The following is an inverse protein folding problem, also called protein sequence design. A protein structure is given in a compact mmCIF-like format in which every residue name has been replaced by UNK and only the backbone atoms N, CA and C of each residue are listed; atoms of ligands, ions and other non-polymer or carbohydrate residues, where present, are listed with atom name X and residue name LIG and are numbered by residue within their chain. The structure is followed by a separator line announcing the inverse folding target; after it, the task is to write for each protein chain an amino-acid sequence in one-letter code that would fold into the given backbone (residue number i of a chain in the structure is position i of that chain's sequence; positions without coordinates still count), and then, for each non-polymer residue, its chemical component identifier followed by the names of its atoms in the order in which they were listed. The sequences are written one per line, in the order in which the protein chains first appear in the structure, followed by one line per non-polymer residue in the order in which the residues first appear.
data_IF_062551586769
#
_entry.id   IF_062551586769
#
_cell.length_a   1.000
_cell.length_b   1.000
_cell.length_c   1.000
_cell.angle_alpha   90.00
_cell.angle_beta   90.00
_cell.angle_gamma   90.00
#
_symmetry.space_group_name_H-M   'P 1'
#
loop_
_entity.id
_entity.type
_entity.pdbx_description
1 polymer ?
#
# COMPACT_ATOMS: atom_id res chain seq x y z
N UNK A 1 -0.23 31.89 -22.79
CA UNK A 1 0.59 31.29 -21.60
C UNK A 1 0.93 31.97 -20.06
N UNK A 2 -0.83 32.71 -19.96
CA UNK A 2 -0.53 33.16 -18.22
C UNK A 2 -1.35 32.74 -17.41
N UNK A 3 -2.04 31.36 -18.02
CA UNK A 3 -3.28 30.86 -16.98
C UNK A 3 -3.09 29.33 -16.50
N UNK A 4 -1.23 29.14 -16.84
CA UNK A 4 -1.33 27.25 -15.86
C UNK A 4 -0.18 27.53 -14.74
N UNK A 5 0.35 28.89 -14.50
CA UNK A 5 1.30 29.53 -13.83
C UNK A 5 0.49 29.88 -12.08
N UNK A 6 -0.61 29.97 -12.56
CA UNK A 6 -1.28 30.76 -11.44
C UNK A 6 -1.97 29.71 -10.59
N UNK A 7 -2.05 28.01 -10.79
CA UNK A 7 -2.73 27.08 -9.81
C UNK A 7 -1.48 26.88 -8.93
N UNK A 8 -0.41 26.70 -9.52
CA UNK A 8 0.74 26.39 -8.75
C UNK A 8 1.07 27.28 -7.70
N UNK A 9 1.12 28.57 -7.30
CA UNK A 9 0.85 29.55 -6.42
C UNK A 9 0.24 29.51 -5.70
N UNK A 10 -1.02 28.88 -5.67
CA UNK A 10 -2.05 28.90 -4.54
C UNK A 10 -2.13 27.88 -3.73
N UNK A 11 -0.71 26.89 -3.94
CA UNK A 11 -1.00 25.67 -3.46
C UNK A 11 0.56 25.96 -2.03
N UNK A 12 1.17 26.83 -2.12
CA UNK A 12 2.11 27.01 -1.48
C UNK A 12 1.84 28.28 -0.39
N UNK A 13 0.90 29.31 0.19
CA UNK A 13 0.49 30.21 0.31
C UNK A 13 -0.07 29.49 1.98
N UNK A 14 -0.99 27.74 1.86
CA UNK A 14 -1.70 27.93 3.38
C UNK A 14 -0.37 27.04 4.29
N UNK A 15 -0.06 28.04 5.28
CA UNK A 15 0.84 27.44 6.74
C UNK A 15 -0.11 27.01 7.62
N UNK A 16 -0.89 25.99 7.27
CA UNK A 16 -0.98 24.82 8.32
C UNK A 16 -0.35 24.41 9.37
N UNK A 17 -0.61 24.31 10.56
CA UNK A 17 0.15 24.03 11.62
C UNK A 17 0.47 22.66 11.28
N UNK A 18 1.90 22.27 10.96
CA UNK A 18 2.45 20.75 10.08
C UNK A 18 2.27 19.94 11.06
N UNK A 19 1.46 19.03 10.33
CA UNK A 19 1.68 17.49 11.38
C UNK A 19 2.15 17.16 9.77
N UNK A 20 3.18 16.13 9.76
CA UNK A 20 4.40 15.82 9.11
C UNK A 20 3.93 15.33 7.71
N UNK A 21 4.38 15.62 6.73
CA UNK A 21 4.73 15.56 5.16
C UNK A 21 5.22 14.08 5.35
N UNK A 22 4.97 12.89 5.05
CA UNK A 22 5.98 11.59 5.27
C UNK A 22 6.54 11.15 3.74
N UNK A 23 7.60 10.94 2.96
CA UNK A 23 7.88 10.37 1.98
C UNK A 23 8.19 8.92 2.09
N UNK A 24 7.92 7.67 1.52
CA UNK A 24 8.31 6.50 1.71
C UNK A 24 8.88 5.99 0.66
N UNK A 25 10.18 5.71 0.62
CA UNK A 25 10.78 4.86 -0.76
C UNK A 25 10.93 3.35 -0.45
N UNK A 26 10.49 2.42 -1.32
CA UNK A 26 10.59 1.07 -1.40
C UNK A 26 10.74 0.36 -2.07
N UNK A 27 11.78 -0.76 -1.51
CA UNK A 27 12.14 -1.66 -2.94
C UNK A 27 11.43 -3.03 -2.52
N UNK A 28 10.93 -3.46 -3.61
CA UNK A 28 10.49 -4.94 -3.05
C UNK A 28 10.92 -6.36 -3.92
N UNK A 29 11.84 -7.46 -3.50
CA UNK A 29 11.61 -8.54 -4.22
C UNK A 29 11.38 -9.65 -3.82
N UNK A 30 10.82 -10.47 -5.01
CA UNK A 30 10.19 -11.51 -4.68
C UNK A 30 11.11 -12.74 -5.22
N UNK A 31 11.60 -13.87 -4.00
CA UNK A 31 12.56 -14.64 -4.50
C UNK A 31 11.86 -15.72 -4.98
N UNK A 32 12.48 -16.97 -6.11
CA UNK A 32 11.62 -18.05 -6.55
C UNK A 32 11.78 -17.81 -8.03
N UNK A 33 11.98 -17.06 -8.76
CA UNK A 33 12.24 -16.88 -10.46
C UNK A 33 10.78 -16.79 -10.55
N UNK A 34 9.94 -17.05 -10.03
CA UNK A 34 8.21 -17.70 -10.68
C UNK A 34 7.51 -16.36 -11.44
N UNK A 35 7.98 -15.31 -11.45
CA UNK A 35 7.12 -14.03 -12.24
C UNK A 35 8.80 -13.59 -12.51
N UNK A 36 8.05 -12.97 -13.54
CA UNK A 36 8.85 -12.18 -15.26
C UNK A 36 9.33 -10.71 -14.23
N UNK A 37 8.37 -10.51 -13.26
CA UNK A 37 8.58 -9.27 -12.34
C UNK A 37 8.83 -8.99 -11.03
N UNK A 38 10.18 -9.93 -10.33
CA UNK A 38 10.74 -10.06 -9.39
C UNK A 38 10.42 -8.65 -8.33
N UNK A 39 11.19 -7.32 -8.90
CA UNK A 39 11.92 -6.54 -8.96
C UNK A 39 10.57 -5.69 -9.09
N UNK A 40 10.31 -4.48 -7.88
CA UNK A 40 9.53 -3.53 -7.86
C UNK A 40 9.76 -2.28 -7.07
N UNK A 41 10.14 -1.00 -7.26
CA UNK A 41 9.65 0.35 -6.84
C UNK A 41 8.25 1.08 -6.10
N UNK A 42 8.63 1.79 -5.13
CA UNK A 42 7.68 2.37 -4.72
C UNK A 42 7.94 3.97 -4.31
N UNK A 43 7.46 4.87 -4.39
CA UNK A 43 7.43 6.41 -4.03
C UNK A 43 5.98 6.66 -3.41
N UNK A 44 6.04 6.97 -1.89
CA UNK A 44 4.87 7.15 -1.47
C UNK A 44 4.74 8.42 -1.08
N UNK A 45 3.76 9.86 -0.79
CA UNK A 45 4.09 10.79 -0.41
C UNK A 45 2.30 10.89 0.23
N UNK A 46 2.59 11.45 1.78
CA UNK A 46 1.30 11.10 2.60
C UNK A 46 1.41 11.95 3.57
N UNK A 47 -0.04 12.51 3.91
CA UNK A 47 -0.12 14.18 4.85
C UNK A 47 -1.59 13.15 5.51
N UNK A 48 -1.57 13.42 6.94
CA UNK A 48 -2.60 13.83 7.36
C UNK A 48 -2.77 14.89 8.45
N UNK A 49 -4.21 15.56 7.99
CA UNK A 49 -3.95 17.40 8.70
C UNK A 49 -4.79 16.92 10.61
N UNK A 50 -4.81 17.82 11.02
CA UNK A 50 -5.07 17.72 12.51
C UNK A 50 -6.37 17.53 12.77
N UNK A 51 -7.35 17.98 11.53
CA UNK A 51 -8.70 17.58 11.58
C UNK A 51 -8.97 15.84 11.12
N UNK A 52 -7.88 15.63 11.07
CA UNK A 52 -7.74 13.75 10.78
C UNK A 52 -8.17 13.75 9.32
N UNK A 53 -8.72 14.30 8.13
CA UNK A 53 -8.05 14.28 6.61
C UNK A 53 -6.80 13.95 6.50
N UNK A 54 -6.71 12.84 5.62
CA UNK A 54 -5.65 12.25 5.22
C UNK A 54 -5.97 12.33 3.53
N UNK A 55 -4.37 12.20 2.94
CA UNK A 55 -4.00 12.20 1.79
C UNK A 55 -2.59 11.50 1.86
N UNK A 56 -2.85 10.15 0.97
CA UNK A 56 -1.37 9.24 0.19
C UNK A 56 -1.68 9.44 -1.27
N UNK A 57 -0.62 9.22 -2.04
CA UNK A 57 -0.64 8.86 -3.05
C UNK A 57 0.67 8.26 -3.55
N UNK A 58 0.98 7.02 -4.37
CA UNK A 58 1.98 6.41 -4.61
C UNK A 58 2.27 6.26 -6.11
N UNK A 59 3.20 6.24 -6.42
CA UNK A 59 3.84 6.28 -7.88
C UNK A 59 4.55 4.31 -7.34
N UNK A 60 4.45 3.64 -8.60
CA UNK A 60 4.92 2.39 -8.43
C UNK A 60 5.51 2.06 -10.04
N UNK A 61 7.05 1.62 -9.98
CA UNK A 61 7.79 1.07 -11.00
C UNK A 61 8.01 -0.40 -10.63
N UNK A 62 8.36 -1.04 -11.89
CA UNK A 62 8.79 -2.59 -12.20
C UNK A 62 10.04 -2.50 -12.57
N UNK A 63 10.45 -3.55 -12.96
CA UNK A 63 11.55 -4.42 -13.33
C UNK A 63 11.25 -4.97 -15.02
N UNK A 64 10.95 -4.73 -16.10
CA UNK A 64 10.41 -4.72 -17.23
C UNK A 64 11.00 -5.88 -18.15
N UNK A 65 10.89 -6.11 -19.43
CA UNK A 65 11.69 -6.85 -19.94
C UNK A 65 11.96 -8.19 -19.65
N UNK A 66 12.98 -9.01 -20.69
CA UNK A 66 13.74 -10.02 -20.38
C UNK A 66 14.32 -10.41 -19.35
N UNK A 67 14.29 -9.60 -18.16
CA UNK A 67 15.55 -9.21 -17.12
C UNK A 67 14.97 -8.52 -16.47
N UNK A 68 13.53 -9.20 -15.87
CA UNK A 68 12.61 -8.63 -14.85
C UNK A 68 13.15 -9.14 -13.32
N UNK A 69 14.17 -9.90 -13.30
CA UNK A 69 14.96 -10.58 -12.03
C UNK A 69 15.90 -9.92 -11.51
N UNK A 70 16.56 -8.59 -12.54
CA UNK A 70 17.60 -7.77 -12.51
C UNK A 70 16.64 -6.44 -11.68
N UNK A 71 17.29 -5.94 -10.68
CA UNK A 71 17.18 -4.63 -9.78
C UNK A 71 17.09 -3.73 -11.18
N UNK A 72 16.59 -2.75 -11.33
CA UNK A 72 16.39 -1.28 -12.15
C UNK A 72 16.47 -2.01 -13.85
N UNK A 73 16.49 -3.46 -13.71
CA UNK A 73 16.59 -3.32 -15.54
C UNK A 73 15.20 -3.50 -16.13
N UNK A 74 15.44 -2.63 -17.38
CA UNK A 74 14.23 -2.10 -17.78
C UNK A 74 12.66 -1.50 -17.40
N UNK A 75 13.10 -0.38 -16.54
CA UNK A 75 12.18 0.15 -15.51
C UNK A 75 11.04 0.70 -16.79
N UNK A 76 9.71 0.10 -16.08
CA UNK A 76 8.74 0.19 -16.75
C UNK A 76 7.62 0.76 -15.30
N UNK A 77 6.46 1.61 -15.74
CA UNK A 77 5.28 2.03 -15.20
C UNK A 77 5.22 0.82 -14.71
N UNK A 78 4.29 0.99 -13.53
CA UNK A 78 3.69 0.32 -12.71
C UNK A 78 2.04 0.94 -11.84
N UNK A 79 1.72 1.86 -12.54
CA UNK A 79 0.40 2.26 -12.07
C UNK A 79 0.96 3.41 -10.92
N UNK A 80 -0.29 3.96 -10.30
CA UNK A 80 -0.20 4.55 -9.46
C UNK A 80 -1.65 4.33 -8.63
N UNK A 81 -1.80 4.78 -7.24
CA UNK A 81 -2.35 4.53 -6.13
C UNK A 81 -2.91 6.05 -5.57
N UNK A 82 -3.90 6.81 -5.84
CA UNK A 82 -3.88 7.73 -4.70
C UNK A 82 -5.02 7.75 -3.31
N UNK A 83 -4.89 8.16 -2.17
CA UNK A 83 -6.30 7.51 -1.35
C UNK A 83 -6.23 8.62 -0.49
N UNK A 84 -7.69 9.19 -0.27
CA UNK A 84 -8.36 9.92 0.60
C UNK A 84 -8.35 8.93 1.94
N UNK A 85 -8.50 9.56 2.60
CA UNK A 85 -8.89 9.17 4.24
C UNK A 85 -9.35 10.32 5.27
N UNK A 86 -10.36 9.34 6.14
CA UNK A 86 -10.43 10.34 7.67
C UNK A 86 -10.03 9.33 8.50
N UNK A 87 -9.26 10.06 9.74
CA UNK A 87 -9.37 8.97 10.80
C UNK A 87 -9.98 10.00 12.09
N UNK A 88 -11.02 8.87 12.30
CA UNK A 88 -11.73 9.51 13.67
C UNK A 88 -11.47 8.77 14.83
N UNK A 89 -11.03 9.74 15.86
CA UNK A 89 -10.60 8.99 17.40
C UNK A 89 -12.14 9.02 17.82
N UNK A 90 -12.39 7.95 17.66
CA UNK A 90 -13.52 7.57 19.06
C UNK A 90 -13.53 7.60 20.41
N UNK A 91 -11.86 6.81 20.66
CA UNK A 91 -11.94 7.08 22.43
C UNK A 91 -9.90 7.70 21.97
N UNK A 92 -9.89 7.54 23.33
CA UNK A 92 -8.11 7.78 23.36
C UNK A 92 -7.17 6.42 22.61
N UNK A 93 -7.75 5.32 22.69
CA UNK A 93 -7.26 4.39 22.05
C UNK A 93 -7.79 3.72 20.80
N UNK A 94 -9.11 3.63 20.31
CA UNK A 94 -9.79 3.16 19.11
C UNK A 94 -10.28 4.27 18.14
N UNK A 95 -9.39 3.80 17.03
CA UNK A 95 -9.86 4.56 15.98
C UNK A 95 -10.17 4.03 14.61
N UNK A 96 -11.45 5.19 14.18
CA UNK A 96 -11.92 4.44 12.76
C UNK A 96 -11.22 4.96 11.89
N UNK A 97 -10.75 4.84 10.47
CA UNK A 97 -10.82 5.89 9.27
C UNK A 97 -10.84 5.16 8.42
N UNK A 98 -12.22 5.32 8.08
CA UNK A 98 -12.86 5.50 6.47
C UNK A 98 -12.09 5.98 5.17
N UNK A 99 -11.98 5.30 4.77
CA UNK A 99 -11.63 6.18 2.70
C UNK A 99 -11.62 5.27 1.58
N UNK A 100 -10.73 6.06 0.70
CA UNK A 100 -11.29 5.50 -0.63
C UNK A 100 -9.84 5.68 -1.58
N UNK A 101 -9.64 4.53 -2.05
CA UNK A 101 -8.41 4.60 -2.91
C UNK A 101 -8.74 4.48 -4.34
N UNK A 102 -8.09 4.79 -5.17
CA UNK A 102 -7.91 4.54 -6.78
C UNK A 102 -6.39 4.14 -6.89
N UNK A 103 -6.62 3.06 -7.69
CA UNK A 103 -5.50 2.35 -7.96
C UNK A 103 -5.45 2.70 -9.74
N UNK A 104 -4.58 3.30 -10.23
CA UNK A 104 -4.72 3.02 -12.24
C UNK A 104 -3.13 2.74 -12.84
N UNK A 105 -3.55 1.94 -13.96
CA UNK A 105 -2.31 1.67 -14.53
C UNK A 105 -2.61 1.36 -15.71
N UNK A 106 -1.86 1.23 -16.79
CA UNK A 106 -2.44 1.22 -18.78
C UNK A 106 -3.26 0.32 -18.83
N UNK A 107 -3.76 -0.70 -18.11
CA UNK A 107 -5.08 -1.84 -18.45
C UNK A 107 -6.06 -1.76 -17.70
N UNK A 108 -6.08 -1.06 -16.41
CA UNK A 108 -7.74 -1.45 -15.58
C UNK A 108 -6.86 0.45 -14.70
N UNK A 109 -8.39 0.28 -13.88
CA UNK A 109 -8.42 1.23 -12.45
C UNK A 109 -8.88 -0.06 -11.60
N UNK A 110 -9.05 0.51 -10.58
CA UNK A 110 -9.56 -0.09 -9.36
C UNK A 110 -9.96 1.08 -8.04
N UNK A 111 -11.22 0.95 -7.84
CA UNK A 111 -12.05 1.30 -7.05
C UNK A 111 -11.80 0.80 -5.57
N UNK A 112 -11.25 1.35 -4.64
CA UNK A 112 -10.99 0.47 -3.23
C UNK A 112 -11.98 1.23 -1.79
N UNK A 113 -13.11 1.43 -1.68
CA UNK A 113 -13.90 1.89 -0.61
C UNK A 113 -13.55 1.17 0.95
N UNK A 114 -13.43 1.72 1.78
CA UNK A 114 -12.38 0.67 2.69
C UNK A 114 -12.75 1.49 4.24
N UNK A 115 -13.14 0.50 5.19
CA UNK A 115 -13.46 1.35 6.53
C UNK A 115 -11.53 0.48 7.50
N UNK A 116 -10.77 0.62 7.87
CA UNK A 116 -10.05 0.29 9.06
C UNK A 116 -9.87 0.51 10.40
N UNK A 117 -10.21 -0.13 11.21
CA UNK A 117 -9.81 0.09 12.60
C UNK A 117 -8.47 -0.32 13.33
N UNK A 118 -8.60 0.45 14.25
CA UNK A 118 -7.28 -0.01 14.86
C UNK A 118 -7.47 0.22 16.43
N UNK A 119 -7.30 -0.46 17.41
CA UNK A 119 -7.82 -0.13 18.83
C UNK A 119 -5.93 -0.60 19.24
N UNK A 120 -5.19 0.87 20.01
CA UNK A 120 -3.62 0.84 20.50
C UNK A 120 -3.69 0.82 22.02
N UNK A 121 -3.22 -0.14 22.72
CA UNK A 121 -3.35 -0.56 24.68
C UNK A 121 -2.05 0.19 24.59
N UNK A 122 -2.08 0.28 25.88
CA UNK A 122 -1.10 1.42 26.88
C UNK A 122 0.19 1.21 26.86
N UNK A 123 0.55 -0.49 26.52
CA UNK A 123 1.89 -1.16 26.78
C UNK A 123 2.43 -1.08 25.27
N UNK A 124 1.98 0.07 24.31
CA UNK A 124 2.72 0.08 22.98
C UNK A 124 2.28 -1.49 22.21
N UNK A 125 1.32 -2.07 22.40
CA UNK A 125 0.63 -3.32 21.56
C UNK A 125 -0.68 -2.34 20.61
N UNK A 126 -0.80 -2.77 19.69
CA UNK A 126 -2.04 -2.58 18.98
C UNK A 126 -2.20 -4.04 17.97
N UNK A 127 -4.17 -4.12 17.57
CA UNK A 127 -4.54 -4.85 16.64
C UNK A 127 -5.14 -4.08 16.13
N UNK A 128 -5.06 -3.72 14.66
CA UNK A 128 -6.01 -3.27 13.62
C UNK A 128 -6.72 -4.13 12.55
N UNK A 129 -7.32 -3.63 12.01
CA UNK A 129 -8.49 -4.31 11.09
C UNK A 129 -8.58 -3.70 9.23
N UNK A 130 -9.13 -4.18 8.39
CA UNK A 130 -9.26 -3.03 7.15
C UNK A 130 -10.33 -3.87 6.60
N UNK A 131 -11.67 -3.99 6.24
CA UNK A 131 -12.40 -4.44 5.10
C UNK A 131 -11.92 -3.35 3.68
N UNK A 132 -11.60 -3.80 3.02
CA UNK A 132 -11.99 -3.09 2.01
C UNK A 132 -12.41 -3.90 0.32
N UNK A 133 -13.56 -3.25 0.00
CA UNK A 133 -14.30 -3.70 -1.60
C UNK A 133 -13.10 -3.11 -2.61
N UNK A 134 -13.07 -3.84 -3.11
CA UNK A 134 -12.26 -3.67 -4.59
C UNK A 134 -13.15 -4.04 -5.82
N UNK A 135 -13.72 -3.14 -6.81
CA UNK A 135 -13.83 -3.04 -8.04
C UNK A 135 -13.02 -2.79 -9.04
N UNK A 136 -12.07 -3.31 -9.92
CA UNK A 136 -11.57 -3.31 -10.89
C UNK A 136 -12.50 -3.32 -12.12
N UNK A 137 -12.50 -2.39 -12.78
CA UNK A 137 -12.93 -1.91 -14.30
C UNK A 137 -11.60 -2.26 -15.32
N UNK A 138 -12.18 -2.62 -16.37
CA UNK A 138 -11.19 -2.83 -17.71
C UNK A 138 -11.90 -2.09 -18.65
N UNK A 139 -10.90 -1.42 -19.38
CA UNK A 139 -11.15 -1.00 -20.77
C UNK A 139 -12.13 -1.27 -21.60
N UNK A 140 -13.40 -1.06 -22.65
CA UNK A 140 -14.01 -1.78 -22.97
C UNK A 140 -13.09 -2.24 -24.15
N UNK A 141 -12.70 -2.11 -24.54
CA UNK A 141 -11.22 -2.81 -25.74
C UNK A 141 -10.77 -4.23 -24.81
N UNK A 142 -10.74 -4.51 -23.44
CA UNK A 142 -9.78 -5.02 -23.05
C UNK A 142 -10.36 -6.66 -22.89
N UNK A 143 -11.37 -7.21 -23.59
CA UNK A 143 -11.72 -8.42 -23.77
C UNK A 143 -11.78 -9.64 -22.50
N UNK A 144 -11.82 -8.41 -21.25
CA UNK A 144 -12.34 -8.69 -19.72
C UNK A 144 -13.14 -8.29 -18.91
N UNK A 145 -13.94 -9.20 -18.17
CA UNK A 145 -15.08 -8.70 -17.46
C UNK A 145 -14.30 -7.84 -16.54
N UNK A 146 -15.07 -7.18 -15.42
CA UNK A 146 -15.01 -6.56 -14.54
C UNK A 146 -14.74 -7.47 -13.41
N UNK A 147 -13.85 -7.22 -12.07
CA UNK A 147 -13.50 -8.22 -11.10
C UNK A 147 -14.27 -7.21 -10.04
N UNK A 148 -14.67 -8.22 -8.56
CA UNK A 148 -15.03 -7.50 -7.83
C UNK A 148 -14.43 -8.56 -6.58
N UNK A 149 -13.47 -8.11 -5.71
CA UNK A 149 -13.18 -8.29 -4.22
C UNK A 149 -13.71 -7.83 -3.36
N UNK A 150 -13.62 -9.11 -2.45
CA UNK A 150 -13.33 -8.87 -0.75
C UNK A 150 -12.43 -8.79 -0.29
N UNK A 151 -11.71 -7.86 0.29
CA UNK A 151 -10.60 -8.39 1.04
C UNK A 151 -10.82 -7.58 2.17
N UNK A 152 -9.96 -8.93 3.46
CA UNK A 152 -9.79 -8.38 4.67
C UNK A 152 -8.12 -8.13 4.78
N UNK A 153 -8.27 -7.23 6.12
CA UNK A 153 -6.63 -7.36 6.12
C UNK A 153 -6.69 -7.43 7.76
N UNK A 154 -5.48 -7.85 8.89
CA UNK A 154 -5.74 -8.18 9.85
C UNK A 154 -3.91 -7.56 10.26
N UNK A 155 -3.98 -6.73 11.35
CA UNK A 155 -2.42 -6.65 12.08
C UNK A 155 -2.74 -7.01 13.40
N UNK A 156 -1.24 -7.14 13.94
CA UNK A 156 -0.82 -7.13 14.99
C UNK A 156 0.66 -6.30 15.33
N UNK A 157 0.58 -5.50 16.14
CA UNK A 157 2.19 -4.59 16.06
C UNK A 157 2.45 -4.19 17.45
N UNK A 158 3.50 -4.17 17.76
CA UNK A 158 4.11 -3.88 19.02
C UNK A 158 5.48 -2.73 18.68
N UNK A 159 5.55 -1.83 19.49
CA UNK A 159 6.37 -0.59 19.79
C UNK A 159 6.99 -0.88 20.74
N UNK A 160 8.49 -0.78 21.35
CA UNK A 160 9.30 -1.01 21.93
C UNK A 160 10.57 -0.17 21.68
N UNK A 161 10.51 1.06 22.23
CA UNK A 161 11.52 2.18 22.46
C UNK A 161 11.61 2.75 21.24
N UNK A 162 12.63 2.88 19.98
CA UNK A 162 12.40 2.86 18.68
C UNK A 162 12.34 1.83 17.66
N UNK A 163 11.92 0.72 18.51
CA UNK A 163 11.63 -0.34 17.64
C UNK A 163 9.80 -0.29 17.59
N UNK A 164 9.42 -0.90 15.82
CA UNK A 164 8.98 -1.18 15.65
C UNK A 164 8.00 -2.75 14.88
N UNK A 165 7.66 -3.62 15.77
CA UNK A 165 7.45 -4.79 14.54
C UNK A 165 5.94 -4.75 14.60
N UNK A 166 5.40 -5.35 13.46
CA UNK A 166 4.07 -5.76 13.04
C UNK A 166 3.81 -6.79 11.90
N UNK A 167 3.33 -7.73 12.47
CA UNK A 167 2.40 -8.52 12.11
C UNK A 167 1.33 -8.54 11.21
N UNK A 168 1.09 -8.92 9.84
CA UNK A 168 0.14 -8.38 8.96
C UNK A 168 -0.29 -9.59 7.74
N UNK A 169 -1.55 -10.33 8.14
CA UNK A 169 -2.53 -11.10 7.47
C UNK A 169 -3.48 -10.63 6.39
N UNK A 170 -3.35 -11.08 5.35
CA UNK A 170 -4.51 -10.40 4.32
C UNK A 170 -5.21 -11.73 3.53
N UNK A 171 -6.18 -11.47 3.80
CA UNK A 171 -6.94 -12.50 2.81
C UNK A 171 -8.13 -11.58 1.68
N UNK A 172 -7.98 -11.74 -0.04
CA UNK A 172 -8.97 -11.18 -0.85
C UNK A 172 -9.62 -12.68 -1.60
N UNK A 173 -10.40 -12.25 -2.03
CA UNK A 173 -11.67 -13.21 -2.63
C UNK A 173 -12.48 -12.50 -3.85
N UNK A 174 -11.90 -12.82 -4.83
CA UNK A 174 -13.20 -12.41 -6.01
C UNK A 174 -14.28 -12.73 -5.87
N UNK A 175 -15.22 -12.38 -5.83
CA UNK A 175 -16.83 -12.76 -6.36
C UNK A 175 -17.09 -12.87 -7.48
N UNK A 176 -16.48 -12.83 -8.80
CA UNK A 176 -16.44 -13.24 -10.18
C UNK A 176 -15.85 -14.85 -10.32
N UNK A 177 -14.90 -14.67 -9.43
CA UNK A 177 -14.40 -16.14 -9.59
C UNK A 177 -12.93 -16.44 -10.29
N UNK A 178 -12.65 -14.80 -10.24
CA UNK A 178 -10.92 -14.49 -11.44
C UNK A 178 -10.12 -15.14 -10.20
N UNK A 179 -9.13 -15.75 -11.15
CA UNK A 179 -8.39 -16.81 -10.13
C UNK A 179 -6.98 -15.96 -9.21
N UNK A 180 -6.95 -15.86 -8.40
CA UNK A 180 -6.09 -14.94 -7.34
C UNK A 180 -4.83 -15.84 -6.98
N UNK A 181 -4.65 -16.97 -6.35
CA UNK A 181 -3.79 -18.02 -5.93
C UNK A 181 -4.04 -19.25 -6.39
N UNK A 182 -3.29 -19.93 -6.51
CA UNK A 182 -3.34 -21.78 -7.35
C UNK A 182 -4.75 -22.09 -8.04
N UNK A 183 -5.19 -21.11 -9.22
CA UNK A 183 -6.28 -20.96 -9.89
C UNK A 183 -7.40 -20.81 -8.83
N UNK A 184 -7.43 -20.29 -7.85
CA UNK A 184 -8.50 -20.26 -6.47
C UNK A 184 -8.99 -18.90 -6.72
N UNK A 185 -10.45 -18.49 -6.47
CA UNK A 185 -10.81 -17.39 -6.69
C UNK A 185 -10.09 -15.91 -5.25
N UNK A 186 -9.30 -17.21 -4.58
CA UNK A 186 -9.01 -16.05 -3.30
C UNK A 186 -7.73 -16.35 -3.39
N UNK A 187 -7.06 -15.03 -2.33
CA UNK A 187 -5.29 -15.18 -2.06
C UNK A 187 -5.53 -14.84 -0.88
N UNK A 188 -3.94 -15.63 -0.30
CA UNK A 188 -3.62 -15.02 1.15
C UNK A 188 -1.95 -14.37 0.87
N UNK A 189 -1.77 -13.61 2.29
CA UNK A 189 -0.64 -13.06 2.29
C UNK A 189 -0.16 -12.89 3.69
N UNK A 190 1.37 -13.07 4.42
CA UNK A 190 1.25 -13.20 5.48
C UNK A 190 2.71 -12.09 5.99
N UNK A 191 2.48 -11.41 6.32
CA UNK A 191 3.91 -10.05 6.47
C UNK A 191 4.50 -10.40 7.49
N UNK A 192 5.42 -9.83 7.93
CA UNK A 192 6.33 -9.17 9.04
C UNK A 192 7.09 -8.60 8.57
N UNK A 193 6.94 -7.20 9.03
CA UNK A 193 7.84 -5.88 9.43
C UNK A 193 8.18 -5.41 10.40
N UNK A 194 9.13 -4.90 10.43
CA UNK A 194 10.25 -3.93 11.64
C UNK A 194 10.61 -3.18 10.91
N UNK A 195 10.28 -2.21 11.79
CA UNK A 195 10.93 -0.47 11.56
C UNK A 195 11.84 0.30 12.53
N UNK A 196 12.76 0.71 12.69
CA UNK A 196 13.57 1.49 13.29
C UNK A 196 13.25 2.77 13.29
N UNK A 197 12.89 3.48 14.40
CA UNK A 197 13.17 5.21 14.36
C UNK A 197 14.65 5.51 14.74
N UNK A 198 15.23 5.70 13.51
CA UNK A 198 16.50 6.68 13.76
C UNK A 198 16.87 7.41 14.24
N UNK A 199 15.64 7.72 13.90
CA UNK A 199 15.93 10.03 14.67
C UNK A 199 14.01 10.41 14.89
N UNK A 200 13.88 11.54 14.76
CA UNK A 200 12.84 12.30 14.37
C UNK A 200 11.74 12.19 13.01
N UNK A 201 12.85 11.27 11.82
CA UNK A 201 12.22 11.84 10.56
C UNK A 201 12.81 10.92 9.95
N UNK A 202 13.77 10.21 10.25
CA UNK A 202 13.97 8.93 9.82
C UNK A 202 13.63 7.79 10.33
N UNK A 203 12.73 7.02 9.28
CA UNK A 203 12.42 5.48 9.57
C UNK A 203 12.51 4.36 8.80
N UNK A 204 13.78 3.76 8.63
CA UNK A 204 14.04 2.27 7.94
C UNK A 204 13.02 1.59 8.73
N UNK A 205 13.06 0.70 7.23
CA UNK A 205 12.86 -0.67 7.75
C UNK A 205 12.59 -1.97 6.62
N UNK A 206 12.31 -3.13 6.99
CA UNK A 206 12.44 -4.13 6.16
C UNK A 206 11.27 -5.26 6.66
N UNK A 207 10.83 -5.78 5.68
CA UNK A 207 9.66 -6.81 5.87
C UNK A 207 9.83 -7.75 5.08
N UNK A 208 9.22 -9.03 5.51
CA UNK A 208 9.62 -10.24 4.75
C UNK A 208 7.78 -10.91 4.89
N UNK A 209 7.70 -11.05 3.44
CA UNK A 209 6.01 -11.64 3.20
C UNK A 209 6.22 -13.03 2.74
N UNK A 210 5.10 -13.94 2.62
CA UNK A 210 5.11 -14.76 1.74
C UNK A 210 3.65 -14.78 1.30
N UNK A 211 3.89 -14.54 -0.05
CA UNK A 211 2.65 -14.61 -0.78
C UNK A 211 2.48 -15.66 -1.89
N UNK A 212 1.27 -15.73 -2.45
CA UNK A 212 1.03 -16.94 -3.47
C UNK A 212 1.29 -16.71 -5.10
N UNK A 213 1.25 -17.43 -5.95
CA UNK A 213 1.48 -17.21 -7.41
C UNK A 213 0.19 -18.00 -7.88
N UNK A 214 -0.50 -17.24 -8.76
CA UNK A 214 -1.40 -17.71 -9.29
C UNK A 214 -1.82 -18.49 -9.93
N UNK A 215 -1.09 -19.18 -10.88
CA UNK A 215 -1.28 -20.17 -11.33
C UNK A 215 -1.20 -21.38 -10.83
N UNK A 216 -0.01 -22.02 -9.64
CA UNK A 216 0.37 -22.48 -8.83
C UNK A 216 0.44 -23.06 -7.23
N UNK A 217 0.19 -23.98 -6.88
CA UNK A 217 -0.04 -23.89 -5.73
C UNK A 217 1.81 -23.51 -4.70
N UNK A 218 2.36 -23.41 -5.36
CA UNK A 218 3.74 -23.12 -4.62
C UNK A 218 3.55 -21.20 -4.21
N UNK A 219 4.37 -21.31 -3.23
CA UNK A 219 4.55 -20.07 -2.62
C UNK A 219 5.91 -19.16 -2.86
N UNK A 220 5.79 -18.16 -2.52
CA UNK A 220 6.72 -17.24 -3.08
C UNK A 220 7.44 -16.28 -1.87
N UNK A 221 8.77 -16.08 -1.58
CA UNK A 221 8.69 -15.08 -0.53
C UNK A 221 9.05 -13.76 -1.19
N UNK A 222 8.62 -12.56 -0.05
CA UNK A 222 8.76 -11.67 -0.79
C UNK A 222 9.54 -10.74 0.34
N UNK A 223 10.33 -9.83 -0.21
CA UNK A 223 11.09 -8.92 0.47
C UNK A 223 11.13 -7.34 0.19
N UNK A 224 11.08 -7.00 1.63
CA UNK A 224 10.58 -5.66 0.93
C UNK A 224 11.53 -4.43 1.93
N UNK A 225 12.73 -3.28 1.38
CA UNK A 225 13.26 -2.57 2.17
C UNK A 225 13.09 -1.31 1.59
N UNK A 226 12.92 -0.28 2.96
CA UNK A 226 12.70 0.60 2.76
C UNK A 226 12.83 1.91 3.84
N UNK A 227 12.72 2.62 3.80
CA UNK A 227 12.82 4.20 4.55
C UNK A 227 11.67 5.23 4.34
N UNK A 228 11.19 5.53 5.78
CA UNK A 228 10.32 6.61 5.65
C UNK A 228 10.93 8.06 5.97
N UNK A 229 10.65 9.19 5.67
CA UNK A 229 11.15 10.56 5.82
C UNK A 229 10.08 11.47 6.03
N UNK A 230 9.81 11.89 7.51
CA UNK A 230 8.73 13.03 8.04
C UNK A 230 9.47 14.13 8.40
N UNK A 231 8.76 15.34 7.92
CA UNK A 231 9.27 16.51 8.08
C UNK A 231 8.69 17.12 9.02
#
# INVERSE_FOLDING_TARGET
MLKRSLVLATLCGMSFAATAVTIDLRHEFIDGGKSDKSNADRVSVSHRFANGLGFTVEAKWRSGGDNGSQPYSDVVGNGHEDTISWRWKATSNFFLTPGFTIESNDSRSIYKPHLHVQYSFDNGFYVAARYRYEYTRYPNNAGKDDDKVNRGDAWAGFALGDWRTELNYVYARSSEGVSRNDNKPYSQEYNVKVAYKLDNNWSPYGEIGNVGVNDRSDRQTRFRVGVAYSF
#
